data_IF_615256408153
#
_entry.id   IF_615256408153
#
_cell.length_a   1.000
_cell.length_b   1.000
_cell.length_c   1.000
_cell.angle_alpha   90.00
_cell.angle_beta   90.00
_cell.angle_gamma   90.00
#
_symmetry.space_group_name_H-M   'P 1'
#
loop_
_entity.id
_entity.type
_entity.pdbx_description
1 polymer ?
#
# COMPACT_ATOMS: atom_id res chain seq x y z
N UNK A 1 33.85 -18.36 -12.82
CA UNK A 1 33.63 -16.71 -13.01
C UNK A 1 34.87 -15.97 -13.81
N UNK A 2 34.66 -15.89 -14.47
CA UNK A 2 35.41 -15.97 -15.74
C UNK A 2 35.12 -14.40 -16.49
N UNK A 3 34.08 -14.11 -16.50
CA UNK A 3 33.02 -13.05 -17.77
C UNK A 3 32.34 -11.79 -17.29
N UNK A 4 32.82 -10.50 -16.39
CA UNK A 4 31.87 -9.84 -15.89
C UNK A 4 30.71 -9.17 -16.43
N UNK A 5 30.53 -9.82 -17.79
CA UNK A 5 29.09 -9.09 -18.28
C UNK A 5 27.83 -10.07 -18.09
N UNK A 6 28.05 -11.25 -17.59
CA UNK A 6 27.47 -12.14 -17.18
C UNK A 6 26.83 -11.95 -15.89
N UNK A 7 27.43 -11.07 -15.21
CA UNK A 7 26.62 -10.72 -13.53
C UNK A 7 25.69 -9.45 -14.11
N UNK A 8 26.13 -9.04 -15.28
CA UNK A 8 25.20 -7.62 -15.48
C UNK A 8 24.20 -8.00 -16.30
N UNK A 9 24.25 -8.76 -17.37
CA UNK A 9 22.78 -9.70 -17.99
C UNK A 9 22.36 -10.18 -16.63
N UNK A 10 22.32 -10.74 -16.03
CA UNK A 10 21.83 -11.59 -14.83
C UNK A 10 21.07 -10.79 -13.76
N UNK A 11 21.79 -9.78 -13.32
CA UNK A 11 21.08 -8.77 -12.20
C UNK A 11 20.06 -7.69 -13.49
N UNK A 12 20.39 -7.71 -14.72
CA UNK A 12 18.90 -7.17 -15.42
C UNK A 12 17.75 -8.14 -15.37
N UNK A 13 17.91 -9.10 -16.02
CA UNK A 13 16.76 -10.12 -15.91
C UNK A 13 16.89 -10.36 -14.53
N UNK A 14 17.12 -10.11 -13.56
CA UNK A 14 16.54 -10.47 -12.03
C UNK A 14 15.79 -8.90 -11.62
N UNK A 15 15.89 -8.17 -11.95
CA UNK A 15 15.75 -6.50 -12.28
C UNK A 15 14.15 -6.40 -12.69
N UNK A 16 14.13 -7.07 -13.80
CA UNK A 16 12.80 -7.08 -14.94
C UNK A 16 11.87 -8.02 -14.41
N UNK A 17 12.25 -9.36 -13.93
CA UNK A 17 11.57 -9.95 -13.04
C UNK A 17 10.54 -9.95 -11.88
N UNK A 18 11.85 -8.87 -10.85
CA UNK A 18 11.51 -8.01 -9.51
C UNK A 18 9.84 -7.53 -10.49
N UNK A 19 10.43 -6.51 -10.71
CA UNK A 19 9.30 -5.44 -11.62
C UNK A 19 8.43 -6.23 -11.71
N UNK A 20 8.37 -7.21 -12.83
CA UNK A 20 7.08 -7.90 -12.97
C UNK A 20 6.23 -8.61 -11.56
N UNK A 21 7.40 -8.97 -10.93
CA UNK A 21 6.43 -9.69 -9.61
C UNK A 21 5.63 -8.73 -8.27
N UNK A 22 6.18 -7.47 -8.72
CA UNK A 22 5.61 -6.41 -7.94
C UNK A 22 4.05 -6.28 -7.70
N UNK A 23 3.51 -6.16 -8.87
CA UNK A 23 1.69 -5.75 -8.42
C UNK A 23 1.53 -7.15 -7.95
N UNK A 24 1.78 -8.06 -7.93
CA UNK A 24 1.25 -9.54 -6.89
C UNK A 24 1.38 -9.51 -5.32
N UNK A 25 2.99 -8.77 -5.17
CA UNK A 25 3.68 -8.99 -3.96
C UNK A 25 2.84 -7.62 -2.96
N UNK A 26 2.27 -6.57 -3.92
CA UNK A 26 1.90 -5.33 -3.10
C UNK A 26 0.76 -5.67 -2.84
N UNK A 27 -0.15 -6.50 -4.28
CA UNK A 27 -1.27 -6.98 -3.61
C UNK A 27 -1.76 -7.16 -2.25
N UNK A 28 -0.70 -8.49 -2.04
CA UNK A 28 -0.90 -9.57 -1.01
C UNK A 28 -0.77 -8.24 0.37
N UNK A 29 0.47 -7.56 0.30
CA UNK A 29 0.74 -6.71 1.48
C UNK A 29 -0.54 -5.80 1.67
N UNK A 30 -0.83 -5.33 0.39
CA UNK A 30 -2.04 -4.13 0.72
C UNK A 30 -3.33 -5.42 1.07
N UNK A 31 -3.74 -6.26 0.94
CA UNK A 31 -4.63 -6.98 1.64
C UNK A 31 -4.79 -7.28 3.04
N UNK A 32 -3.40 -7.27 3.45
CA UNK A 32 -2.75 -7.52 4.73
C UNK A 32 -3.31 -6.23 5.50
N UNK A 33 -2.69 -4.92 4.99
CA UNK A 33 -3.07 -3.19 5.31
C UNK A 33 -4.58 -3.45 5.68
N UNK A 34 -5.38 -3.63 4.79
CA UNK A 34 -6.75 -3.34 4.40
C UNK A 34 -7.40 -4.25 6.00
N UNK A 35 -6.82 -5.71 5.89
CA UNK A 35 -7.16 -6.30 7.40
C UNK A 35 -6.79 -5.90 8.14
N UNK A 36 -5.73 -5.23 8.41
CA UNK A 36 -5.15 -4.78 9.76
C UNK A 36 -5.98 -3.08 10.23
N UNK A 37 -6.30 -2.40 9.32
CA UNK A 37 -7.32 -1.44 9.06
C UNK A 37 -8.93 -1.88 9.87
N UNK A 38 -8.87 -2.72 9.53
CA UNK A 38 -10.65 -3.71 9.58
C UNK A 38 -10.40 -3.65 10.93
N UNK A 39 -9.30 -4.24 11.00
CA UNK A 39 -9.24 -5.26 12.80
C UNK A 39 -9.18 -4.10 13.98
N UNK A 40 -8.44 -2.59 13.40
CA UNK A 40 -8.14 -1.65 14.40
C UNK A 40 -9.03 -0.86 14.42
N UNK A 41 -10.42 -0.81 13.48
CA UNK A 41 -11.68 -0.36 13.61
C UNK A 41 -12.76 -1.12 15.11
N UNK A 42 -12.71 -2.35 14.67
CA UNK A 42 -13.24 -3.62 15.47
C UNK A 42 -12.33 -3.04 17.28
N UNK A 43 -11.39 -3.05 16.96
CA UNK A 43 -10.44 -3.29 18.33
C UNK A 43 -10.57 -2.12 19.03
N UNK A 44 -10.26 -0.70 18.15
CA UNK A 44 -10.49 0.44 19.03
C UNK A 44 -11.47 1.32 18.89
N UNK A 45 -12.10 1.27 17.77
CA UNK A 45 -13.18 2.21 17.54
C UNK A 45 -12.77 3.72 17.56
N UNK A 46 -11.72 4.07 17.03
CA UNK A 46 -11.26 5.49 16.55
C UNK A 46 -10.73 5.83 15.03
N UNK A 47 -12.07 5.68 14.01
CA UNK A 47 -11.54 5.84 12.81
C UNK A 47 -11.31 7.31 12.61
N UNK A 48 -12.19 8.19 12.91
CA UNK A 48 -11.28 9.69 13.41
C UNK A 48 -9.92 9.90 13.34
N UNK A 49 -9.17 9.50 14.71
CA UNK A 49 -7.76 9.27 14.99
C UNK A 49 -6.94 8.70 14.06
N UNK A 50 -7.49 7.59 13.10
CA UNK A 50 -6.71 6.65 12.23
C UNK A 50 -7.00 7.81 10.96
N UNK A 51 -7.82 8.26 10.10
CA UNK A 51 -7.87 9.05 9.61
C UNK A 51 -6.61 10.47 9.47
N UNK A 52 -6.83 11.01 10.78
CA UNK A 52 -6.33 12.00 10.94
C UNK A 52 -4.78 11.66 11.00
N UNK A 53 -4.20 10.74 11.29
CA UNK A 53 -3.08 10.02 11.62
C UNK A 53 -2.48 9.83 10.28
N UNK A 54 -3.26 9.48 9.04
CA UNK A 54 -2.97 8.78 7.71
C UNK A 54 -3.28 9.96 7.29
N UNK A 55 -3.72 11.10 7.19
CA UNK A 55 -3.84 12.73 6.35
C UNK A 55 -2.54 13.34 7.05
N UNK A 56 -1.71 13.17 8.49
CA UNK A 56 -0.77 13.94 8.33
C UNK A 56 0.23 13.09 7.57
N UNK A 57 0.56 11.86 6.69
CA UNK A 57 1.35 11.17 6.20
C UNK A 57 1.43 12.03 4.42
N UNK A 58 0.22 12.36 4.29
CA UNK A 58 -0.03 13.42 2.81
C UNK A 58 1.28 14.33 2.78
N UNK A 59 1.84 14.93 3.83
CA UNK A 59 2.25 15.91 3.26
C UNK A 59 4.04 15.67 3.39
N UNK A 60 4.62 14.14 3.12
CA UNK A 60 5.20 13.48 2.40
C UNK A 60 5.01 12.29 1.46
N UNK A 61 4.42 12.09 1.13
CA UNK A 61 3.71 10.62 0.34
C UNK A 61 2.45 11.36 -0.36
N UNK A 62 2.46 10.96 -1.59
CA UNK A 62 1.16 11.21 -2.46
C UNK A 62 0.11 10.61 -1.44
N UNK A 63 -1.00 11.44 -1.80
CA UNK A 63 -2.09 10.78 -1.03
C UNK A 63 -3.23 9.97 -1.87
N UNK A 64 -2.71 10.62 -3.19
CA UNK A 64 -3.78 10.21 -4.66
C UNK A 64 -2.70 10.25 -5.79
N UNK A 65 -2.06 8.54 -5.49
CA UNK A 65 -1.45 8.13 -7.01
C UNK A 65 -2.68 7.45 -8.03
N UNK A 66 -2.44 7.60 -9.08
CA UNK A 66 -2.73 7.39 -10.32
C UNK A 66 -3.14 5.62 -9.91
N UNK A 67 -4.22 4.88 -10.13
CA UNK A 67 -4.42 3.49 -9.68
C UNK A 67 -3.25 2.72 -10.49
N UNK A 68 -2.80 2.53 -11.45
CA UNK A 68 -1.26 2.23 -12.28
C UNK A 68 0.09 2.13 -10.91
N UNK A 69 0.14 3.46 -10.88
CA UNK A 69 1.06 3.38 -10.35
C UNK A 69 0.87 3.03 -8.48
N UNK A 70 0.03 2.89 -8.36
CA UNK A 70 -0.54 2.24 -6.64
C UNK A 70 -0.48 0.84 -6.79
N UNK A 71 -0.95 0.44 -7.71
CA UNK A 71 -0.78 -1.33 -8.24
C UNK A 71 0.83 -1.63 -8.65
N UNK A 72 1.26 -1.10 -9.30
CA UNK A 72 2.96 -1.57 -9.21
C UNK A 72 4.11 -1.31 -8.15
N UNK A 73 3.42 0.29 -7.93
CA UNK A 73 4.74 0.83 -7.00
C UNK A 73 4.33 0.75 -5.15
N UNK A 74 2.86 0.63 -4.79
CA UNK A 74 2.51 1.19 -3.43
C UNK A 74 2.40 -0.06 -3.21
N UNK A 75 3.11 -0.45 -2.01
CA UNK A 75 3.01 -1.22 -0.69
C UNK A 75 1.69 -1.07 -0.41
N UNK A 76 1.51 0.12 0.27
CA UNK A 76 -0.20 0.18 0.69
C UNK A 76 -0.77 0.85 0.13
N UNK A 77 -2.39 0.51 0.06
CA UNK A 77 -3.40 1.45 -0.35
C UNK A 77 -3.12 3.02 -0.25
N UNK A 78 -3.75 3.72 -0.90
CA UNK A 78 -3.62 4.92 -0.93
C UNK A 78 -4.23 5.65 0.20
N UNK A 79 -3.70 6.91 0.80
CA UNK A 79 -3.81 7.66 1.85
C UNK A 79 -5.80 8.03 1.73
N UNK A 80 -6.05 8.44 0.50
CA UNK A 80 -7.07 8.22 0.09
C UNK A 80 -8.31 7.31 0.08
N UNK A 81 -7.68 6.14 0.15
CA UNK A 81 -8.68 4.89 0.14
C UNK A 81 -8.29 4.48 1.67
N UNK A 82 -7.58 4.54 2.06
CA UNK A 82 -7.84 3.79 4.10
C UNK A 82 -8.62 5.26 4.68
N UNK A 83 -8.80 6.65 4.54
CA UNK A 83 -9.29 7.44 4.94
C UNK A 83 -10.55 7.53 4.78
N UNK A 84 -11.27 7.22 2.97
CA UNK A 84 -12.73 6.46 2.97
C UNK A 84 -13.06 5.38 3.65
N UNK A 85 -12.35 4.46 3.82
CA UNK A 85 -13.00 3.19 4.58
C UNK A 85 -13.19 3.49 5.64
N UNK A 86 -12.00 4.37 6.80
CA UNK A 86 -12.02 4.58 7.59
C UNK A 86 -13.91 5.87 7.92
N UNK A 87 -13.95 6.33 7.34
CA UNK A 87 -15.51 7.28 7.04
C UNK A 87 -16.68 6.51 7.22
N UNK A 88 -16.41 5.64 5.94
CA UNK A 88 -17.54 4.39 5.70
C UNK A 88 -17.90 3.45 7.11
N UNK A 89 -16.54 3.25 7.80
CA UNK A 89 -17.05 2.26 8.79
C UNK A 89 -17.60 3.02 9.89
N UNK A 90 -16.99 4.28 10.37
CA UNK A 90 -17.62 5.20 11.31
C UNK A 90 -19.53 5.27 10.83
N UNK A 91 -19.85 5.75 9.29
CA UNK A 91 -20.69 5.99 9.19
C UNK A 91 -21.99 4.68 8.95
N UNK A 92 -21.36 3.19 9.28
CA UNK A 92 -21.88 1.96 9.57
C UNK A 92 -22.10 1.60 10.51
N UNK A 93 -21.30 2.50 11.59
CA UNK A 93 -20.94 1.93 13.11
C UNK A 93 -21.44 3.37 14.17
N UNK A 94 -21.78 4.38 13.54
CA UNK A 94 -22.69 5.39 13.99
C UNK A 94 -23.48 5.05 15.11
N UNK A 95 -23.46 4.93 16.56
CA UNK A 95 -24.13 4.92 17.80
C UNK A 95 -24.79 6.20 17.79
#
# INVERSE_FOLDING_TARGET
IAEPRGIAVLLVCISFLSLMAQPITNYVVRLGEIEADQYSYKAVNLPDAMASALVKTAEYRDPRPHPLQELIFYTHPSVEKRVRAAMEWKAQHTN
#
